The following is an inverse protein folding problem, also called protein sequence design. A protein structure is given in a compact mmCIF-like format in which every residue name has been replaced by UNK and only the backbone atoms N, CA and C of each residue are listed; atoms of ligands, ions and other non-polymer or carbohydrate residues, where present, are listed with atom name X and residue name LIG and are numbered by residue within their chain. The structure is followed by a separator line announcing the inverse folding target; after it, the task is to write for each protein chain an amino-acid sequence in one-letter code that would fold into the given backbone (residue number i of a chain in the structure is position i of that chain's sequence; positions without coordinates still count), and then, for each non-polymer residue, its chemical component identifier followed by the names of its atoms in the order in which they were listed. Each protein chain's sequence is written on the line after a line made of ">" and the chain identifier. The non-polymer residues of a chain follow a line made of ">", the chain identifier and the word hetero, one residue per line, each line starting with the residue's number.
data_IF_249559915334
#
_entry.id   IF_249559915334
#
_cell.length_a   1.000
_cell.length_b   1.000
_cell.length_c   1.000
_cell.angle_alpha   90.00
_cell.angle_beta   90.00
_cell.angle_gamma   90.00
#
_symmetry.space_group_name_H-M   'P 1'
#
loop_
_entity.id
_entity.type
_entity.pdbx_description
1 polymer ?
#
# COMPACT_ATOMS: atom_id res chain seq x y z
N UNK A 1 14.39 13.84 6.50
CA UNK A 1 15.51 12.69 6.15
C UNK A 1 14.97 12.41 5.11
N UNK A 2 16.09 11.90 3.93
CA UNK A 2 15.96 11.32 2.68
C UNK A 2 15.34 9.77 2.50
N UNK A 3 15.38 9.36 3.66
CA UNK A 3 15.16 8.35 3.84
C UNK A 3 13.90 7.72 3.56
N UNK A 4 13.13 8.65 4.06
CA UNK A 4 11.55 8.45 3.66
C UNK A 4 10.94 8.45 2.19
N UNK A 5 11.62 9.47 1.57
CA UNK A 5 11.30 9.66 0.39
C UNK A 5 12.39 8.29 -0.95
N UNK A 6 13.76 8.09 -0.02
CA UNK A 6 13.88 6.72 -0.78
C UNK A 6 12.47 5.46 -0.54
N UNK A 7 12.02 5.05 0.48
CA UNK A 7 11.45 4.39 0.68
C UNK A 7 9.71 4.31 0.07
N UNK A 8 9.61 5.28 -0.07
CA UNK A 8 8.68 5.51 -0.53
C UNK A 8 8.58 5.33 -2.36
N UNK A 9 9.60 6.08 -2.69
CA UNK A 9 9.98 5.25 -4.29
C UNK A 9 10.46 4.05 -4.98
N UNK A 10 11.48 3.62 -3.71
CA UNK A 10 12.15 2.11 -3.92
C UNK A 10 10.25 0.72 -3.64
N UNK A 11 9.74 1.29 -2.61
CA UNK A 11 8.33 0.53 -2.69
C UNK A 11 7.34 0.55 -3.76
N UNK A 12 7.01 1.83 -4.16
CA UNK A 12 6.53 2.30 -5.64
C UNK A 12 7.52 1.43 -6.55
N UNK A 13 8.51 1.51 -6.91
CA UNK A 13 9.19 1.14 -8.19
C UNK A 13 9.16 -0.57 -8.06
N UNK A 14 8.93 -1.35 -7.07
CA UNK A 14 9.12 -2.41 -6.51
C UNK A 14 7.94 -3.22 -7.06
N UNK A 15 6.38 -2.45 -6.54
CA UNK A 15 5.24 -2.67 -7.27
C UNK A 15 5.11 -2.66 -8.70
N UNK A 16 5.28 -1.71 -9.12
CA UNK A 16 5.39 -1.29 -10.46
C UNK A 16 6.31 -2.59 -11.59
N UNK A 17 7.41 -2.65 -10.71
CA UNK A 17 8.54 -3.81 -11.22
C UNK A 17 7.75 -4.90 -11.44
N UNK A 18 7.17 -5.39 -10.38
CA UNK A 18 6.48 -6.91 -10.35
C UNK A 18 5.28 -6.63 -11.56
N UNK A 19 4.05 -5.58 -11.51
CA UNK A 19 3.05 -5.63 -12.30
C UNK A 19 3.49 -5.29 -14.01
N UNK A 20 4.89 -5.07 -13.95
CA UNK A 20 5.07 -4.75 -15.33
C UNK A 20 5.53 -5.97 -16.00
N UNK A 21 6.37 -7.06 -14.91
CA UNK A 21 6.89 -8.50 -15.18
C UNK A 21 5.22 -9.15 -15.40
N UNK A 22 4.07 -9.29 -14.37
CA UNK A 22 3.16 -9.78 -14.74
C UNK A 22 2.64 -9.39 -16.09
N UNK A 23 2.16 -8.06 -16.54
CA UNK A 23 1.45 -7.18 -17.86
C UNK A 23 2.12 -7.93 -19.05
N UNK A 24 3.47 -8.23 -18.79
CA UNK A 24 4.25 -8.31 -20.12
C UNK A 24 4.44 -10.36 -20.00
N UNK A 25 3.45 -11.48 -19.62
CA UNK A 25 3.61 -12.10 -19.40
C UNK A 25 2.06 -12.85 -19.91
N UNK A 26 1.64 -14.22 -21.13
CA UNK A 26 0.89 -14.68 -21.62
C UNK A 26 -0.40 -14.77 -20.57
N UNK A 27 -1.45 -14.31 -20.72
CA UNK A 27 -2.55 -14.55 -20.54
C UNK A 27 -2.94 -16.08 -19.54
N UNK A 28 -2.83 -17.24 -20.78
CA UNK A 28 -3.29 -18.44 -20.45
C UNK A 28 -1.83 -18.87 -19.53
N UNK A 29 -0.86 -18.48 -18.95
CA UNK A 29 -0.02 -18.66 -17.91
C UNK A 29 -0.40 -18.64 -16.34
N UNK A 30 -1.96 -17.76 -16.48
CA UNK A 30 -2.88 -17.39 -15.45
C UNK A 30 -3.83 -18.37 -15.20
N UNK A 31 -4.21 -18.13 -14.22
CA UNK A 31 -3.71 -18.37 -12.61
C UNK A 31 -2.37 -19.64 -12.58
N UNK A 32 -1.65 -19.93 -11.79
CA UNK A 32 -0.63 -20.48 -11.28
C UNK A 32 -0.01 -20.49 -9.87
N UNK A 33 0.52 -21.57 -9.59
CA UNK A 33 0.98 -21.15 -8.17
C UNK A 33 2.50 -20.83 -7.90
N UNK A 34 2.56 -20.00 -7.15
CA UNK A 34 3.89 -19.17 -6.37
C UNK A 34 4.73 -20.27 -6.62
N UNK A 35 6.33 -20.98 -7.01
CA UNK A 35 7.05 -21.75 -6.90
C UNK A 35 7.23 -21.35 -5.39
N UNK A 36 7.79 -22.69 -4.58
CA UNK A 36 8.10 -22.63 -3.21
C UNK A 36 7.17 -21.88 -2.09
N UNK A 37 5.79 -21.56 -2.64
CA UNK A 37 5.18 -21.09 -1.53
C UNK A 37 3.94 -22.47 -1.03
N UNK A 38 4.20 -23.40 -1.77
CA UNK A 38 3.38 -24.89 -1.34
C UNK A 38 1.63 -24.87 -1.43
N UNK A 39 1.65 -23.79 -2.49
CA UNK A 39 0.17 -23.28 -2.53
C UNK A 39 -0.39 -22.47 -1.71
N UNK A 40 0.55 -21.98 -0.98
CA UNK A 40 -0.03 -20.87 0.12
C UNK A 40 -0.65 -19.36 -0.89
N UNK A 41 0.43 -18.92 -1.53
CA UNK A 41 0.25 -18.26 -2.95
C UNK A 41 0.07 -18.70 -4.39
N UNK A 42 -1.06 -18.11 -5.11
CA UNK A 42 -1.52 -18.24 -6.05
C UNK A 42 -1.31 -17.13 -7.16
N UNK A 43 -0.43 -17.10 -8.20
CA UNK A 43 -0.26 -15.83 -8.98
C UNK A 43 -1.73 -15.73 -10.43
N UNK A 44 -1.74 -14.45 -10.24
CA UNK A 44 -3.50 -14.04 -11.05
C UNK A 44 -2.10 -12.68 -11.91
N UNK A 45 -3.22 -12.55 -12.93
CA UNK A 45 -3.42 -11.02 -13.85
C UNK A 45 -4.49 -10.79 -14.18
N UNK A 46 -4.68 -9.88 -13.02
CA UNK A 46 -6.08 -9.47 -12.82
C UNK A 46 -6.01 -7.66 -13.04
N UNK A 47 -7.11 -7.20 -13.91
CA UNK A 47 -7.37 -5.88 -14.07
C UNK A 47 -8.68 -5.30 -13.25
N UNK A 48 -8.57 -4.50 -12.20
CA UNK A 48 -9.02 -3.85 -11.24
C UNK A 48 -9.11 -2.33 -11.78
N UNK A 49 -10.50 -1.95 -12.21
CA UNK A 49 -10.81 -0.14 -12.83
C UNK A 49 -11.73 0.76 -11.87
N UNK A 50 -11.62 -0.31 -10.11
CA UNK A 50 -12.00 0.33 -9.07
C UNK A 50 -11.29 0.26 -7.96
N UNK A 51 -11.67 0.32 -6.93
CA UNK A 51 -11.92 0.01 -5.59
C UNK A 51 -11.72 -1.83 -5.81
N UNK A 52 -11.50 -1.50 -4.48
CA UNK A 52 -11.29 -3.38 -4.11
C UNK A 52 -12.86 -3.83 -4.36
N UNK A 53 -13.01 -4.71 -5.15
CA UNK A 53 -14.10 -5.51 -5.62
C UNK A 53 -14.81 -4.88 -6.97
N UNK A 54 -13.95 -3.83 -7.48
CA UNK A 54 -14.31 -3.18 -8.62
C UNK A 54 -15.27 -2.18 -8.48
N UNK A 55 -15.39 -1.90 -6.66
CA UNK A 55 -16.15 -0.85 -6.10
C UNK A 55 -15.77 0.53 -6.63
N UNK A 56 -17.17 1.41 -7.00
CA UNK A 56 -16.78 2.64 -7.86
C UNK A 56 -16.08 2.63 -9.94
N UNK A 57 -16.09 1.74 -10.20
CA UNK A 57 -15.27 1.35 -11.59
C UNK A 57 -16.19 2.28 -12.32
N UNK A 58 -17.53 2.51 -12.00
CA UNK A 58 -18.02 3.40 -13.26
C UNK A 58 -17.53 4.84 -12.99
N UNK A 59 -17.10 5.22 -11.92
CA UNK A 59 -16.87 6.41 -11.73
C UNK A 59 -15.20 6.68 -11.71
N UNK A 60 -14.70 6.93 -12.53
CA UNK A 60 -13.31 6.71 -12.78
C UNK A 60 -12.68 7.83 -12.51
N UNK A 61 -13.52 9.29 -12.05
CA UNK A 61 -12.87 10.64 -11.87
C UNK A 61 -12.72 10.79 -10.31
N UNK A 62 -13.50 9.74 -9.36
CA UNK A 62 -13.45 9.45 -7.90
C UNK A 62 -12.54 8.39 -7.99
N UNK A 63 -12.33 7.45 -8.73
CA UNK A 63 -11.38 6.06 -8.77
C UNK A 63 -9.71 6.94 -9.02
N UNK A 64 -9.36 8.06 -9.07
CA UNK A 64 -8.17 8.48 -9.36
C UNK A 64 -8.41 9.69 -8.83
N UNK A 65 -9.43 10.64 -8.67
CA UNK A 65 -9.26 11.52 -7.92
C UNK A 65 -8.90 11.41 -6.04
N UNK A 66 -9.80 10.72 -5.76
CA UNK A 66 -9.83 10.21 -4.04
C UNK A 66 -8.52 10.12 -3.46
N UNK A 67 -7.65 9.38 -4.14
CA UNK A 67 -6.39 8.26 -3.81
C UNK A 67 -5.50 9.45 -4.10
N UNK A 68 -5.46 10.21 -5.07
CA UNK A 68 -5.10 12.09 -5.11
C UNK A 68 -5.01 12.85 -4.23
N UNK A 69 -6.30 12.85 -3.59
CA UNK A 69 -6.32 13.94 -2.28
C UNK A 69 -5.32 13.01 -0.92
N UNK A 70 -5.98 11.87 -0.62
CA UNK A 70 -5.63 11.04 0.26
C UNK A 70 -4.14 11.77 0.21
N UNK A 71 -3.58 10.92 -1.09
CA UNK A 71 -1.69 11.42 -1.39
C UNK A 71 -1.05 12.07 -0.38
N UNK A 72 -1.97 13.29 -1.19
CA UNK A 72 -1.62 14.41 -1.03
C UNK A 72 -1.77 14.99 0.38
N UNK A 73 -2.82 14.65 1.00
CA UNK A 73 -2.78 14.90 2.43
C UNK A 73 -1.63 13.94 3.24
N UNK A 74 -1.39 12.94 3.10
CA UNK A 74 -0.62 11.88 3.69
C UNK A 74 0.87 13.12 3.11
N UNK A 75 1.47 13.50 2.11
CA UNK A 75 2.15 14.16 1.74
C UNK A 75 3.03 15.46 2.75
N UNK A 76 1.86 16.13 2.70
CA UNK A 76 1.54 17.47 3.44
C UNK A 76 1.62 16.69 4.69
N UNK A 77 0.99 15.69 5.67
CA UNK A 77 1.32 15.52 7.06
C UNK A 77 2.89 15.09 7.23
N UNK A 78 3.47 13.79 5.97
CA UNK A 78 4.70 13.75 6.21
C UNK A 78 5.93 14.78 6.16
N UNK A 79 5.44 15.87 5.23
CA UNK A 79 6.52 16.94 5.56
C UNK A 79 6.57 17.90 6.74
N UNK A 80 5.36 17.97 7.26
CA UNK A 80 5.63 18.49 8.78
C UNK A 80 6.38 17.51 9.70
N UNK A 81 5.93 15.99 9.74
CA UNK A 81 6.67 15.50 10.37
C UNK A 81 7.78 15.02 10.96
N UNK A 82 8.34 15.76 9.20
CA UNK A 82 9.93 15.60 8.95
C UNK A 82 10.39 16.77 9.47
N UNK A 83 10.11 17.73 10.18
CA UNK A 83 10.61 18.94 10.60
C UNK A 83 11.18 18.46 12.33
N UNK A 84 10.52 17.39 12.88
CA UNK A 84 10.58 16.53 14.48
C UNK A 84 11.68 15.90 14.03
N UNK A 85 12.10 15.50 14.89
CA UNK A 85 13.58 14.11 14.88
C UNK A 85 12.61 12.65 15.61
N UNK A 86 11.56 12.79 16.05
CA UNK A 86 11.07 12.15 16.45
C UNK A 86 9.67 11.88 15.68
N UNK A 87 8.98 10.58 16.33
CA UNK A 87 7.78 9.97 15.25
C UNK A 87 8.46 9.14 14.43
N UNK A 88 9.30 8.50 14.58
CA UNK A 88 10.12 7.58 13.72
C UNK A 88 9.34 6.86 13.21
N UNK A 89 8.26 6.09 14.15
CA UNK A 89 7.06 4.93 13.50
C UNK A 89 6.48 5.27 12.43
N UNK A 90 5.61 6.82 12.97
CA UNK A 90 4.74 7.34 12.38
C UNK A 90 4.98 7.72 10.82
N UNK A 91 6.29 8.36 10.85
CA UNK A 91 7.15 8.44 9.31
C UNK A 91 7.39 7.28 8.51
N UNK A 92 7.78 6.42 9.10
CA UNK A 92 7.44 5.18 8.76
C UNK A 92 6.59 4.15 8.20
N UNK A 93 5.71 4.35 8.82
CA UNK A 93 3.91 3.85 9.09
C UNK A 93 3.41 4.22 7.62
N UNK A 94 3.36 5.87 7.51
CA UNK A 94 3.24 6.88 6.20
C UNK A 94 4.24 6.87 4.97
N UNK A 95 5.13 6.17 5.38
CA UNK A 95 6.18 6.23 3.94
C UNK A 95 5.94 4.83 3.48
N UNK A 96 5.36 4.11 4.29
CA UNK A 96 5.28 2.71 3.42
C UNK A 96 2.91 2.43 2.95
N UNK A 97 2.75 3.24 3.62
CA UNK A 97 1.12 3.41 2.78
C UNK A 97 1.37 4.54 1.34
N UNK A 98 2.42 5.31 1.92
CA UNK A 98 2.16 6.23 0.45
C UNK A 98 3.07 5.53 -0.65
N UNK A 99 4.40 4.84 -0.03
CA UNK A 99 4.70 3.96 -1.34
C UNK A 99 3.92 3.03 -2.50
N UNK A 100 3.18 2.44 -1.31
CA UNK A 100 1.84 1.22 -1.91
C UNK A 100 0.61 1.99 -2.59
N UNK A 101 0.46 3.01 -2.13
CA UNK A 101 -0.85 4.05 -2.81
C UNK A 101 -0.31 4.75 -3.92
N UNK A 102 0.61 5.34 -4.18
CA UNK A 102 1.63 5.82 -5.07
C UNK A 102 1.70 4.62 -6.28
N UNK A 103 1.74 3.05 -6.53
CA UNK A 103 2.02 2.59 -7.21
C UNK A 103 0.52 2.10 -7.82
N UNK A 104 -0.27 1.90 -6.93
CA UNK A 104 -1.89 2.41 -7.35
C UNK A 104 -2.47 3.40 -8.08
N UNK A 105 -2.08 4.24 -7.44
CA UNK A 105 -1.86 5.80 -8.79
C UNK A 105 -1.74 5.61 -9.66
N UNK A 106 -0.38 5.41 -9.88
CA UNK A 106 0.04 5.08 -11.05
C UNK A 106 -0.93 4.65 -12.28
N UNK A 107 -1.11 3.52 -11.52
CA UNK A 107 -2.02 2.08 -12.30
C UNK A 107 -2.81 2.78 -13.06
N UNK A 108 -3.48 3.61 -11.93
CA UNK A 108 -4.46 4.14 -12.56
C UNK A 108 -4.66 5.84 -13.55
N UNK A 109 -3.83 6.03 -13.14
CA UNK A 109 -3.56 7.30 -14.36
C UNK A 109 -3.32 6.79 -15.68
N UNK A 110 -2.34 5.65 -15.64
CA UNK A 110 -1.61 5.59 -16.49
C UNK A 110 -2.01 4.56 -17.46
N UNK A 111 -2.02 3.40 -16.83
CA UNK A 111 -3.02 2.23 -17.14
C UNK A 111 -4.60 1.95 -17.16
N UNK A 112 -5.16 2.99 -16.44
CA UNK A 112 -6.70 3.04 -16.21
C UNK A 112 -7.52 1.92 -15.42
N UNK A 113 -6.45 0.95 -14.70
CA UNK A 113 -6.92 -0.30 -14.09
C UNK A 113 -5.53 -0.52 -13.42
N UNK A 114 -6.19 -1.10 -12.05
CA UNK A 114 -4.54 -1.15 -11.43
C UNK A 114 -4.51 -2.94 -11.53
N UNK A 115 -3.58 -3.19 -11.24
CA UNK A 115 -3.19 -4.87 -11.85
C UNK A 115 -2.86 -5.44 -10.31
N UNK A 116 -3.81 -6.69 -10.24
CA UNK A 116 -3.66 -7.19 -8.78
C UNK A 116 -2.88 -8.54 -9.51
N UNK A 117 -2.37 -9.15 -8.57
CA UNK A 117 -1.58 -10.13 -9.21
C UNK A 117 -0.91 -11.77 -8.05
N UNK A 118 -2.03 -11.61 -6.72
CA UNK A 118 -1.64 -12.43 -6.18
C UNK A 118 -2.92 -12.82 -5.08
N UNK A 119 -3.20 -14.01 -4.91
CA UNK A 119 -4.39 -14.28 -3.95
C UNK A 119 -3.35 -15.00 -2.52
N UNK A 120 -3.75 -14.89 -1.74
CA UNK A 120 -3.44 -15.50 -0.55
C UNK A 120 -4.44 -17.27 -0.11
N UNK A 121 -4.13 -18.43 -0.53
CA UNK A 121 -5.37 -19.67 -0.14
C UNK A 121 -5.58 -19.77 1.07
N UNK A 122 -6.40 -18.88 1.72
CA UNK A 122 -6.96 -19.07 3.13
C UNK A 122 -7.79 -18.42 3.40
N UNK A 123 -8.40 -19.59 3.59
CA UNK A 123 -10.18 -18.49 4.17
C UNK A 123 -11.28 -18.25 3.14
N UNK A 124 -11.61 -16.90 3.31
CA UNK A 124 -12.21 -15.69 2.59
C UNK A 124 -10.99 -14.90 1.79
N UNK A 125 -9.69 -14.60 2.29
CA UNK A 125 -8.33 -14.04 1.75
C UNK A 125 -7.93 -14.33 -0.05
N UNK A 126 -8.68 -16.12 -0.53
CA UNK A 126 -8.38 -16.30 -1.73
C UNK A 126 -9.86 -15.82 -2.67
N UNK A 127 -10.69 -15.04 -2.07
CA UNK A 127 -11.16 -14.36 -3.06
C UNK A 127 -11.07 -12.73 -3.20
N UNK A 128 -10.23 -12.65 -3.13
CA UNK A 128 -9.80 -10.74 -3.06
C UNK A 128 -7.85 -11.30 -3.76
N UNK A 129 -7.61 -10.70 -4.56
CA UNK A 129 -6.33 -10.72 -5.82
C UNK A 129 -5.99 -8.94 -5.43
N UNK A 130 -4.65 -9.43 -4.59
CA UNK A 130 -3.68 -8.37 -4.12
C UNK A 130 -2.55 -8.52 -4.55
N UNK A 131 -2.20 -6.80 -5.13
CA UNK A 131 -0.25 -6.39 -5.04
C UNK A 131 -0.03 -6.19 -4.11
N UNK A 132 1.45 -6.15 -4.22
CA UNK A 132 2.55 -6.03 -3.00
C UNK A 132 2.09 -4.28 -2.55
N UNK A 133 1.22 -3.53 -3.39
CA UNK A 133 0.88 -2.34 -2.92
C UNK A 133 0.75 -2.17 -2.28
N UNK A 134 -0.69 -2.91 -2.18
CA UNK A 134 -2.14 -3.31 -1.03
C UNK A 134 -1.26 -3.54 0.68
N UNK A 135 -0.32 -4.35 0.37
CA UNK A 135 0.24 -5.48 1.33
C UNK A 135 1.09 -3.69 2.06
N UNK A 136 2.12 -3.09 1.22
CA UNK A 136 2.33 -1.92 2.04
C UNK A 136 1.51 -0.94 2.39
N UNK A 137 0.28 -0.99 1.79
CA UNK A 137 -0.62 0.31 2.70
C UNK A 137 -0.80 -0.65 4.29
N UNK A 138 -1.68 -1.19 4.08
CA UNK A 138 -1.45 -2.85 5.46
C UNK A 138 -0.43 -2.31 6.24
N UNK A 139 0.73 -3.14 5.78
CA UNK A 139 1.78 -2.69 6.68
C UNK A 139 1.87 -1.36 7.30
N UNK A 140 2.34 -0.27 6.39
CA UNK A 140 2.59 0.98 7.23
C UNK A 140 0.85 1.32 7.65
N UNK A 141 -0.05 1.06 7.72
CA UNK A 141 -1.33 1.62 8.27
C UNK A 141 -1.32 0.92 9.71
N UNK A 142 -0.66 0.04 9.75
CA UNK A 142 -0.79 -0.97 11.18
C UNK A 142 0.37 -0.19 12.10
N UNK A 143 1.52 -0.10 11.20
CA UNK A 143 3.33 0.90 11.95
C UNK A 143 2.66 2.24 12.61
N UNK A 144 1.77 2.79 12.14
CA UNK A 144 1.15 3.86 11.92
C UNK A 144 0.43 4.04 13.57
N UNK A 145 -0.66 3.18 13.28
CA UNK A 145 -1.49 3.02 14.15
C UNK A 145 -1.07 1.89 15.52
N UNK A 146 0.19 1.82 15.47
CA UNK A 146 0.76 1.16 16.65
C UNK A 146 2.15 2.53 16.94
N UNK A 147 2.57 3.00 16.23
CA UNK A 147 3.47 3.85 16.90
C UNK A 147 2.19 5.19 17.42
N UNK A 148 1.14 5.27 16.78
CA UNK A 148 0.47 6.43 17.78
C UNK A 148 -0.09 6.32 19.14
N UNK A 149 -0.43 4.68 18.77
CA UNK A 149 -0.60 4.05 20.69
C UNK A 149 0.17 3.82 21.60
N UNK A 150 1.54 3.47 20.98
CA UNK A 150 2.86 4.01 22.07
C UNK A 150 2.88 4.73 22.56
N UNK A 151 3.17 6.07 21.31
CA UNK A 151 3.16 7.28 22.09
C UNK A 151 1.86 8.08 23.25
N UNK A 152 0.90 7.29 22.79
CA UNK A 152 -0.33 8.04 23.43
C UNK A 152 -0.07 7.45 24.94
N UNK A 153 0.43 6.21 25.13
CA UNK A 153 0.47 5.32 26.30
C UNK A 153 2.34 5.66 27.16
N UNK A 154 3.11 5.96 26.28
CA UNK A 154 3.93 7.15 26.70
C UNK A 154 3.56 8.54 27.58
N UNK A 155 3.22 9.35 27.06
CA UNK A 155 2.63 10.59 27.51
C UNK A 155 1.89 10.53 28.69
N UNK A 156 0.49 9.21 28.57
CA UNK A 156 0.13 9.29 29.76
C UNK A 156 0.91 8.38 30.71
N UNK A 157 1.80 8.18 30.59
CA UNK A 157 3.11 7.03 32.04
C UNK A 157 3.82 8.66 32.77
N UNK A 158 3.75 9.45 31.26
CA UNK A 158 4.64 10.79 32.03
C UNK A 158 3.90 11.77 32.79
N UNK A 159 2.53 11.90 32.55
CA UNK A 159 1.52 12.35 32.84
C UNK A 159 1.84 12.03 34.83
N UNK A 160 1.50 10.68 34.53
CA UNK A 160 0.98 10.00 35.97
C UNK A 160 2.01 9.65 37.20
N UNK A 161 3.60 10.24 36.20
CA UNK A 161 4.62 10.67 37.20
C UNK A 161 4.84 11.86 37.82
N UNK A 162 4.36 12.91 36.88
CA UNK A 162 4.67 14.35 37.45
C UNK A 162 3.28 14.77 38.74
N UNK A 163 2.41 13.88 39.07
CA UNK A 163 1.39 14.25 39.58
C UNK A 163 1.63 13.37 41.07
#
# INVERSE_FOLDING_TARGET
>A
SMIYGWIIGGLAALDLGVKSVVEGQEDDTFPRDLPSAKGFIKLHKNHNSGFPFGFMKERPELVKGIPLMVISAMAGALAAMLQDKGKTGEKLGLSLVMGGALSNLYDRVVRGYVVDYFTIEWKFLKKVVFNLGDMFVFLGSAVFVLAQAVGSLEDAGVKKKKK
#
